data_IF_383730507214
#
_entry.id   IF_383730507214
#
_cell.length_a   1.000
_cell.length_b   1.000
_cell.length_c   1.000
_cell.angle_alpha   90.00
_cell.angle_beta   90.00
_cell.angle_gamma   90.00
#
_symmetry.space_group_name_H-M   'P 1'
#
loop_
_entity.id
_entity.type
_entity.pdbx_description
1 polymer ?
#
# COMPACT_ATOMS: atom_id res chain seq x y z
N UNK A 1 -49.69 7.63 6.36
CA UNK A 1 -49.28 8.17 7.37
C UNK A 1 -48.86 7.92 8.10
N UNK A 2 -47.73 7.74 9.62
CA UNK A 2 -47.29 7.54 10.70
C UNK A 2 -47.30 5.97 10.68
N UNK A 3 -46.41 5.12 10.98
CA UNK A 3 -46.48 4.25 12.33
C UNK A 3 -44.51 4.12 12.14
N UNK A 4 -44.47 4.35 13.83
CA UNK A 4 -43.39 3.39 14.62
C UNK A 4 -41.83 3.41 13.93
N UNK A 5 -41.35 3.25 14.62
CA UNK A 5 -40.77 3.52 16.28
C UNK A 5 -38.89 3.75 16.44
N UNK A 6 -38.74 4.25 17.85
CA UNK A 6 -37.48 4.27 18.37
C UNK A 6 -36.56 2.91 18.79
N UNK A 7 -35.68 2.80 18.70
CA UNK A 7 -34.63 1.71 19.63
C UNK A 7 -33.10 2.17 19.31
N UNK A 8 -32.56 2.40 20.35
CA UNK A 8 -31.28 2.47 21.06
C UNK A 8 -30.70 0.75 20.67
N UNK A 9 -29.68 1.32 20.24
CA UNK A 9 -28.35 -0.02 20.10
C UNK A 9 -26.81 0.49 20.75
N UNK A 10 -26.12 -0.34 21.90
CA UNK A 10 -24.92 0.71 22.22
C UNK A 10 -24.09 -0.69 20.85
N UNK A 11 -22.66 1.15 21.72
CA UNK A 11 -21.22 0.26 20.57
C UNK A 11 -21.20 -1.25 20.91
N UNK A 12 -20.39 -1.13 19.95
CA UNK A 12 -19.28 -2.49 19.71
C UNK A 12 -18.01 -2.09 19.56
N UNK A 13 -16.78 -1.02 19.72
CA UNK A 13 -15.58 -1.29 19.30
C UNK A 13 -15.25 -2.36 18.85
N UNK A 14 -15.24 -2.98 17.54
CA UNK A 14 -15.10 -4.38 17.24
C UNK A 14 -13.32 -3.92 17.27
N UNK A 15 -12.58 -4.19 18.16
CA UNK A 15 -11.10 -4.75 18.34
C UNK A 15 -10.81 -5.50 17.78
N UNK A 16 -10.58 -5.34 16.06
CA UNK A 16 -10.24 -6.71 15.92
C UNK A 16 -8.22 -6.90 15.69
N UNK A 17 -8.64 -7.27 16.91
CA UNK A 17 -7.47 -8.48 17.21
C UNK A 17 -8.24 -9.70 16.70
N UNK A 18 -7.50 -9.92 15.51
CA UNK A 18 -7.16 -11.30 14.47
C UNK A 18 -6.05 -11.19 13.63
N UNK A 19 -4.88 -11.71 13.75
CA UNK A 19 -4.54 -12.83 13.76
C UNK A 19 -4.77 -13.25 12.38
N UNK A 20 -3.43 -13.49 11.78
CA UNK A 20 -3.22 -13.97 10.34
C UNK A 20 -4.01 -14.16 9.83
N UNK A 21 -3.98 -13.39 8.58
CA UNK A 21 -4.32 -13.21 6.66
C UNK A 21 -3.03 -13.05 6.16
N UNK A 22 -2.56 -14.16 5.32
CA UNK A 22 -1.64 -14.30 4.50
C UNK A 22 -2.54 -14.54 3.44
N UNK A 23 -3.02 -13.06 2.72
CA UNK A 23 -3.50 -13.07 1.62
C UNK A 23 -2.59 -12.85 0.05
N UNK A 24 -2.56 -14.04 -0.35
CA UNK A 24 -1.87 -14.31 -1.51
C UNK A 24 -2.31 -13.80 -2.82
N UNK A 25 -2.10 -12.54 -2.68
CA UNK A 25 -1.84 -11.44 -4.21
C UNK A 25 -0.27 -11.39 -4.13
N UNK A 26 -0.12 -12.45 -5.29
CA UNK A 26 0.30 -12.45 -6.73
C UNK A 26 0.58 -10.98 -6.93
N UNK A 27 2.58 -10.96 -6.90
CA UNK A 27 3.49 -10.36 -7.94
C UNK A 27 2.98 -8.89 -8.12
N UNK A 28 3.07 -8.14 -6.89
CA UNK A 28 3.51 -7.04 -6.09
C UNK A 28 4.87 -6.83 -6.14
N UNK A 29 6.15 -5.91 -7.13
CA UNK A 29 6.91 -5.86 -7.66
C UNK A 29 8.43 -5.95 -5.97
N UNK A 30 7.50 -5.76 -4.88
CA UNK A 30 7.97 -5.89 -4.00
C UNK A 30 7.71 -6.64 -2.37
N UNK A 31 8.76 -6.62 -1.41
CA UNK A 31 8.00 -7.37 -0.29
C UNK A 31 7.07 -6.40 0.47
N UNK A 32 6.87 -5.37 0.20
CA UNK A 32 6.26 -4.25 0.73
C UNK A 32 4.46 -3.87 1.33
N UNK A 33 3.78 -3.82 1.93
CA UNK A 33 2.35 -4.35 2.42
C UNK A 33 1.38 -3.14 1.53
N UNK A 34 1.89 -2.79 0.70
CA UNK A 34 1.45 -2.01 -0.59
C UNK A 34 2.19 -1.46 -1.30
N UNK A 35 1.73 -1.39 -2.81
CA UNK A 35 2.56 -0.58 -3.88
C UNK A 35 2.67 0.94 -3.13
N UNK A 36 1.89 1.75 -2.95
CA UNK A 36 1.98 2.72 -2.48
C UNK A 36 2.87 3.42 -1.23
N UNK A 37 3.00 2.27 -0.64
CA UNK A 37 4.19 2.65 0.52
C UNK A 37 5.61 2.56 -0.18
N UNK A 38 5.68 1.80 -1.13
CA UNK A 38 7.01 1.79 -2.37
C UNK A 38 7.07 3.06 -3.11
N UNK A 39 6.03 3.15 -4.12
CA UNK A 39 6.19 4.81 -4.33
C UNK A 39 6.69 5.99 -3.47
N UNK A 40 5.97 5.51 -2.35
CA UNK A 40 6.24 6.59 -1.48
C UNK A 40 7.60 7.03 -0.79
N UNK A 41 8.28 5.93 -0.64
CA UNK A 41 9.84 5.75 0.10
C UNK A 41 10.34 6.46 -0.94
N UNK A 42 10.20 5.74 -2.38
CA UNK A 42 11.21 6.07 -3.54
C UNK A 42 11.05 7.50 -3.98
N UNK A 43 9.99 8.34 -3.69
CA UNK A 43 9.72 9.68 -4.11
C UNK A 43 10.61 10.35 -3.12
N UNK A 44 10.18 9.99 -1.79
CA UNK A 44 9.83 10.83 -0.60
C UNK A 44 11.80 10.51 -0.07
N UNK A 45 12.42 9.83 -0.31
CA UNK A 45 13.63 9.65 0.08
C UNK A 45 14.71 9.03 -0.66
N UNK A 46 14.78 7.82 -1.29
CA UNK A 46 15.21 7.09 -2.35
C UNK A 46 16.05 8.27 -3.79
N UNK A 47 14.94 8.84 -4.88
CA UNK A 47 14.94 9.82 -6.07
C UNK A 47 15.50 11.07 -5.67
N UNK A 48 15.52 11.60 -4.63
CA UNK A 48 16.22 12.66 -4.11
C UNK A 48 17.42 12.51 -3.75
N UNK A 49 18.29 11.07 -3.63
CA UNK A 49 19.61 11.67 -3.18
C UNK A 49 20.27 10.74 -4.45
N UNK A 50 19.45 10.20 -4.93
CA UNK A 50 19.96 9.15 -6.05
C UNK A 50 21.21 10.20 -6.62
N UNK A 51 22.05 9.32 -6.81
CA UNK A 51 23.09 9.95 -7.70
C UNK A 51 22.70 9.73 -9.17
N UNK A 52 23.29 10.91 -10.21
CA UNK A 52 22.66 11.14 -11.60
C UNK A 52 23.14 10.05 -12.39
N UNK A 53 24.24 9.65 -12.12
CA UNK A 53 24.17 8.48 -12.91
C UNK A 53 23.84 7.15 -12.76
N UNK A 54 23.81 6.76 -11.70
CA UNK A 54 22.86 5.86 -11.10
C UNK A 54 21.74 5.66 -11.39
N UNK A 55 20.78 7.34 -11.62
CA UNK A 55 19.66 6.90 -12.46
C UNK A 55 19.65 7.15 -13.68
N UNK A 56 20.54 7.54 -14.47
CA UNK A 56 21.13 7.32 -15.97
C UNK A 56 20.76 5.94 -16.32
N UNK A 57 21.68 5.00 -15.62
CA UNK A 57 21.72 3.61 -16.01
C UNK A 57 20.56 2.74 -15.50
N UNK A 58 19.52 3.00 -14.73
CA UNK A 58 17.99 2.27 -14.20
C UNK A 58 17.38 3.17 -15.41
N UNK A 59 17.30 4.05 -16.23
CA UNK A 59 16.85 4.19 -17.42
C UNK A 59 17.02 3.45 -18.66
N UNK A 60 18.64 3.50 -18.21
CA UNK A 60 19.06 3.01 -19.87
C UNK A 60 18.80 1.31 -19.65
N UNK A 61 18.96 0.48 -18.32
CA UNK A 61 18.63 -1.01 -18.32
C UNK A 61 17.18 -1.04 -18.27
N UNK A 62 15.99 -0.05 -18.03
CA UNK A 62 14.69 -0.34 -18.09
C UNK A 62 14.09 -0.45 -19.62
N UNK A 63 15.21 0.16 -20.53
CA UNK A 63 14.70 0.14 -21.81
C UNK A 63 15.27 -1.52 -22.48
N UNK A 64 16.17 -2.18 -21.67
CA UNK A 64 17.36 -3.39 -22.23
C UNK A 64 15.78 -4.12 -22.28
N UNK A 65 15.85 -5.24 -23.18
CA UNK A 65 14.42 -6.56 -23.62
C UNK A 65 14.87 -7.20 -22.25
N UNK A 66 14.17 -7.95 -21.25
CA UNK A 66 14.17 -8.87 -20.21
C UNK A 66 14.67 -9.94 -20.85
#
# INVERSE_FOLDING_TARGET
MATTGAGEDKGTIAVAGAGGGGSSSLHSKTLLKSEKLYHYVLESTVFPREHDRLRELRLATAKHPM
#
